data_IF_234564650503
#
_entry.id   IF_234564650503
#
_cell.length_a   1.000
_cell.length_b   1.000
_cell.length_c   1.000
_cell.angle_alpha   90.00
_cell.angle_beta   90.00
_cell.angle_gamma   90.00
#
_symmetry.space_group_name_H-M   'P 1'
#
loop_
_entity.id
_entity.type
_entity.pdbx_description
1 polymer ?
#
# COMPACT_ATOMS: atom_id res chain seq x y z
N UNK A 1 27.22 -20.72 5.06
CA UNK A 1 27.27 -19.09 5.86
C UNK A 1 25.68 -18.53 5.04
N UNK A 2 24.99 -18.23 5.62
CA UNK A 2 24.17 -17.00 5.31
C UNK A 2 24.35 -15.68 4.82
N UNK A 3 24.36 -15.29 3.26
CA UNK A 3 24.57 -14.03 3.13
C UNK A 3 23.46 -13.59 3.99
N UNK A 4 23.26 -12.74 5.03
CA UNK A 4 21.98 -12.32 4.79
C UNK A 4 21.76 -10.71 4.42
N UNK A 5 21.16 -10.37 3.37
CA UNK A 5 20.96 -9.18 2.68
C UNK A 5 20.26 -8.22 3.31
N UNK A 6 21.10 -7.13 3.40
CA UNK A 6 21.39 -6.06 4.24
C UNK A 6 19.57 -5.55 4.32
N UNK A 7 18.81 -6.05 3.45
CA UNK A 7 17.63 -5.60 2.83
C UNK A 7 16.66 -6.13 3.34
N UNK A 8 17.06 -7.52 4.18
CA UNK A 8 15.91 -8.24 4.67
C UNK A 8 15.33 -7.64 5.81
N UNK A 9 16.12 -6.87 6.54
CA UNK A 9 15.12 -6.49 7.50
C UNK A 9 13.89 -5.48 7.10
N UNK A 10 14.32 -4.76 6.40
CA UNK A 10 13.88 -3.29 5.72
C UNK A 10 12.60 -4.48 4.79
N UNK A 11 12.45 -5.43 3.86
CA UNK A 11 11.91 -6.02 3.53
C UNK A 11 10.62 -6.89 4.34
N UNK A 12 11.28 -7.75 5.48
CA UNK A 12 10.46 -7.76 6.67
C UNK A 12 9.31 -7.10 6.80
N UNK A 13 9.77 -5.44 7.11
CA UNK A 13 9.10 -4.70 7.89
C UNK A 13 7.69 -4.14 6.28
N UNK A 14 8.14 -4.02 5.22
CA UNK A 14 7.35 -4.17 4.28
C UNK A 14 6.43 -5.00 4.09
N UNK A 15 6.78 -6.67 4.45
CA UNK A 15 6.06 -7.70 4.33
C UNK A 15 4.95 -7.76 5.57
N UNK A 16 5.20 -6.91 6.13
CA UNK A 16 4.54 -7.36 7.84
C UNK A 16 3.57 -6.25 8.09
N UNK A 17 3.70 -5.22 6.71
CA UNK A 17 2.63 -3.81 6.75
C UNK A 17 1.96 -4.28 5.72
N UNK A 18 2.68 -4.85 4.47
CA UNK A 18 0.99 -5.55 3.67
C UNK A 18 0.44 -6.47 4.24
N UNK A 19 1.28 -7.54 4.87
CA UNK A 19 0.21 -8.46 5.76
C UNK A 19 -0.73 -8.11 6.47
N UNK A 20 -0.81 -6.86 7.51
CA UNK A 20 -1.59 -6.78 8.12
C UNK A 20 -2.64 -5.64 7.65
N UNK A 21 -2.19 -4.90 6.41
CA UNK A 21 -3.43 -4.09 5.33
C UNK A 21 -3.88 -5.35 4.61
N UNK A 22 -3.43 -6.51 4.29
CA UNK A 22 -4.23 -7.40 3.66
C UNK A 22 -5.30 -8.05 4.69
N UNK A 23 -5.15 -8.44 5.94
CA UNK A 23 -5.89 -8.85 6.78
C UNK A 23 -7.22 -7.82 7.02
N UNK A 24 -6.91 -6.74 7.23
CA UNK A 24 -7.53 -5.58 7.51
C UNK A 24 -8.88 -5.78 6.43
N UNK A 25 -7.90 -5.73 5.20
CA UNK A 25 -8.85 -4.92 3.92
C UNK A 25 -9.96 -6.60 3.89
N UNK A 26 -9.66 -8.00 3.88
CA UNK A 26 -10.52 -8.95 3.69
C UNK A 26 -11.35 -9.41 4.86
N UNK A 27 -11.19 -8.89 6.09
CA UNK A 27 -12.15 -8.53 6.94
C UNK A 27 -13.44 -7.60 7.57
N UNK A 28 -12.87 -6.67 6.50
CA UNK A 28 -13.67 -6.15 6.51
C UNK A 28 -14.28 -5.67 5.51
N UNK A 29 -13.75 -6.29 4.32
CA UNK A 29 -14.95 -7.30 3.25
C UNK A 29 -16.04 -8.07 3.72
N UNK A 30 -15.25 -9.01 4.32
CA UNK A 30 -16.65 -10.04 4.61
C UNK A 30 -17.59 -9.12 5.72
N UNK A 31 -17.18 -7.86 6.36
CA UNK A 31 -18.31 -7.90 7.20
C UNK A 31 -19.15 -6.71 6.47
N UNK A 32 -19.03 -6.29 5.24
CA UNK A 32 -19.07 -5.06 4.19
C UNK A 32 -20.96 -5.49 4.03
N UNK A 33 -21.64 -4.64 3.82
CA UNK A 33 -22.93 -4.97 3.76
C UNK A 33 -23.49 -4.49 2.36
N UNK A 34 -22.54 -3.24 1.78
CA UNK A 34 -22.78 -2.53 0.36
C UNK A 34 -21.52 -3.63 -0.62
N UNK A 35 -22.36 -3.95 -2.05
CA UNK A 35 -21.64 -4.68 -2.43
C UNK A 35 -20.52 -3.95 -3.51
N UNK A 36 -20.30 -2.74 -3.67
CA UNK A 36 -19.41 -1.45 -4.35
C UNK A 36 -18.12 -1.67 -3.15
N UNK A 37 -18.57 -0.94 -1.62
CA UNK A 37 -17.61 -1.29 -0.74
C UNK A 37 -17.20 -2.33 -0.61
N UNK A 38 -17.47 -3.62 -0.72
CA UNK A 38 -16.87 -5.25 -0.49
C UNK A 38 -16.17 -5.33 -1.84
N UNK A 39 -16.52 -4.77 -3.31
CA UNK A 39 -15.88 -4.76 -4.27
C UNK A 39 -14.62 -4.34 -4.18
N UNK A 40 -14.70 -2.64 -4.05
CA UNK A 40 -13.29 -2.04 -3.25
C UNK A 40 -12.69 -2.32 -2.18
N UNK A 41 -12.64 -3.29 -1.11
CA UNK A 41 -12.06 -3.79 -0.37
C UNK A 41 -11.35 -4.90 -1.03
N UNK A 42 -11.70 -5.78 -1.75
CA UNK A 42 -11.30 -6.95 -2.51
C UNK A 42 -10.08 -6.54 -3.19
N UNK A 43 -10.54 -5.38 -4.27
CA UNK A 43 -9.36 -4.97 -4.83
C UNK A 43 -8.48 -4.44 -3.90
N UNK A 44 -8.70 -3.98 -3.42
CA UNK A 44 -7.19 -3.45 -2.02
C UNK A 44 -6.38 -4.56 -1.89
N UNK A 45 -7.07 -5.77 -1.21
CA UNK A 45 -6.87 -7.23 -0.27
C UNK A 45 -5.86 -7.33 -1.79
N UNK A 46 -6.50 -7.61 -2.78
CA UNK A 46 -5.92 -8.85 -4.12
C UNK A 46 -4.63 -7.80 -4.45
N UNK A 47 -4.50 -5.93 -4.17
CA UNK A 47 -3.18 -5.33 -4.46
C UNK A 47 -2.22 -6.05 -3.42
N UNK A 48 -2.41 -5.92 -2.11
CA UNK A 48 -1.99 -5.90 -0.81
C UNK A 48 -1.04 -7.02 -1.19
N UNK A 49 -1.71 -8.52 -1.76
CA UNK A 49 -1.55 -9.99 -1.78
C UNK A 49 -0.37 -9.91 -3.21
N UNK A 50 -0.56 -9.35 -3.82
CA UNK A 50 0.33 -9.33 -4.89
C UNK A 50 1.86 -8.60 -4.83
N UNK A 51 1.53 -7.20 -3.62
CA UNK A 51 2.59 -6.96 -3.23
C UNK A 51 3.31 -7.82 -2.21
N UNK A 52 2.87 -8.80 -1.19
CA UNK A 52 3.50 -9.87 -0.52
C UNK A 52 4.16 -10.44 -1.39
N UNK A 53 3.83 -11.20 -2.76
CA UNK A 53 4.27 -12.01 -3.55
C UNK A 53 5.41 -11.29 -3.74
N UNK A 54 5.45 -10.00 -4.39
CA UNK A 54 6.82 -9.57 -4.79
C UNK A 54 7.78 -9.34 -3.98
N UNK A 55 7.39 -8.91 -2.71
CA UNK A 55 8.06 -8.84 -1.46
C UNK A 55 8.93 -10.22 -1.42
N UNK A 56 7.90 -11.22 -1.02
CA UNK A 56 8.87 -12.53 -1.31
C UNK A 56 9.45 -13.08 -2.33
N UNK A 57 9.33 -13.10 -3.67
CA UNK A 57 9.96 -13.28 -4.39
C UNK A 57 11.22 -12.74 -4.35
N UNK A 58 11.48 -11.07 -3.89
CA UNK A 58 12.87 -10.24 -3.65
C UNK A 58 13.51 -11.05 -2.76
N UNK A 59 12.83 -11.01 -1.38
CA UNK A 59 13.69 -12.09 -0.57
C UNK A 59 14.31 -13.32 -0.78
N UNK A 60 13.57 -14.34 -1.89
CA UNK A 60 13.93 -15.77 -2.39
C UNK A 60 15.38 -15.51 -3.59
N UNK A 61 14.88 -14.52 -3.95
CA UNK A 61 15.53 -14.78 -5.53
C UNK A 61 16.35 -13.43 -5.50
N UNK A 62 16.46 -11.95 -5.05
CA UNK A 62 17.58 -10.83 -4.94
C UNK A 62 16.58 -10.22 -5.67
N UNK A 63 17.05 -8.42 -5.31
CA UNK A 63 16.36 -7.67 -4.86
C UNK A 63 16.73 -7.09 -6.63
N UNK A 64 18.02 -7.24 -6.85
CA UNK A 64 18.92 -6.90 -8.41
C UNK A 64 17.57 -7.19 -9.52
N UNK A 65 17.17 -8.17 -9.06
CA UNK A 65 16.10 -8.94 -10.62
C UNK A 65 14.70 -8.64 -10.69
N UNK A 66 14.24 -8.19 -9.88
CA UNK A 66 12.70 -8.02 -9.25
C UNK A 66 13.20 -6.33 -9.87
N UNK A 67 13.94 -5.52 -9.37
CA UNK A 67 13.94 -4.19 -9.75
C UNK A 67 14.12 -3.70 -11.25
N UNK A 68 14.80 -4.72 -11.73
CA UNK A 68 15.10 -4.50 -13.63
C UNK A 68 14.13 -4.56 -14.07
N UNK A 69 12.89 -5.59 -13.62
CA UNK A 69 11.75 -6.32 -14.61
C UNK A 69 10.45 -4.78 -14.23
N UNK A 70 10.95 -4.04 -12.45
CA UNK A 70 9.94 -3.47 -12.35
C UNK A 70 10.31 -2.14 -12.97
N UNK A 71 9.36 -1.50 -13.91
CA UNK A 71 9.42 -0.12 -14.30
C UNK A 71 9.21 1.36 -13.42
N UNK A 72 10.56 2.29 -14.38
CA UNK A 72 11.33 2.97 -13.49
C UNK A 72 10.16 3.80 -13.21
N UNK A 73 9.66 3.69 -11.84
CA UNK A 73 8.48 4.59 -11.35
C UNK A 73 8.81 5.29 -10.33
N UNK A 74 8.59 6.84 -10.02
CA UNK A 74 8.95 7.52 -9.47
C UNK A 74 7.51 8.50 -8.83
N UNK A 75 7.88 8.59 -7.63
CA UNK A 75 7.30 9.19 -6.94
C UNK A 75 7.46 10.80 -7.28
N UNK A 76 6.74 11.91 -7.37
CA UNK A 76 7.45 13.21 -7.44
C UNK A 76 7.14 13.61 -5.75
N UNK A 77 7.37 13.10 -4.51
CA UNK A 77 7.22 12.95 -3.24
C UNK A 77 6.31 14.12 -2.73
N UNK A 78 5.18 14.55 -4.01
CA UNK A 78 4.12 15.55 -3.01
C UNK A 78 3.92 14.68 -2.10
N UNK A 79 3.38 15.04 -0.62
CA UNK A 79 2.21 14.95 0.51
C UNK A 79 0.96 14.61 -0.20
N UNK A 80 0.30 13.26 -0.21
CA UNK A 80 -0.76 13.09 -0.59
C UNK A 80 -2.06 13.66 -0.04
N UNK A 81 -2.77 14.09 -0.98
CA UNK A 81 -4.00 14.83 -0.15
C UNK A 81 -4.83 13.67 1.09
N UNK A 82 -4.70 14.09 1.82
CA UNK A 82 -5.01 13.57 3.44
C UNK A 82 -6.73 14.07 4.11
N UNK A 83 -6.96 14.54 3.05
CA UNK A 83 -8.54 15.14 3.35
C UNK A 83 -9.50 14.42 3.80
N UNK A 84 -10.28 13.75 4.80
CA UNK A 84 -11.54 12.54 4.75
C UNK A 84 -12.47 13.06 3.54
N UNK A 85 -13.21 11.78 3.02
CA UNK A 85 -14.07 11.81 2.36
C UNK A 85 -15.19 11.93 2.83
N UNK A 86 -16.37 12.74 2.17
CA UNK A 86 -17.51 13.18 2.65
C UNK A 86 -17.66 13.34 3.93
N UNK A 87 -17.20 14.43 4.82
CA UNK A 87 -16.85 14.59 6.13
C UNK A 87 -18.19 14.80 7.24
N UNK A 88 -19.05 14.94 6.40
CA UNK A 88 -20.28 15.32 7.58
C UNK A 88 -21.35 14.10 7.27
N UNK A 89 -20.95 13.08 6.28
CA UNK A 89 -21.49 11.78 6.41
C UNK A 89 -20.51 10.71 7.31
N UNK A 90 -19.77 10.49 7.78
CA UNK A 90 -18.54 9.64 8.11
C UNK A 90 -19.20 8.99 9.73
N UNK A 91 -20.02 9.86 10.51
CA UNK A 91 -20.30 9.32 11.74
C UNK A 91 -21.75 8.46 11.46
N UNK A 92 -22.49 8.67 9.87
CA UNK A 92 -23.94 8.36 9.77
C UNK A 92 -23.47 7.30 8.46
N UNK A 93 -23.07 7.28 7.81
CA UNK A 93 -22.98 6.29 6.59
C UNK A 93 -21.53 5.34 6.59
N UNK A 94 -21.61 4.28 7.03
CA UNK A 94 -21.20 3.21 7.31
C UNK A 94 -20.02 3.16 6.32
N UNK A 95 -19.91 2.97 4.72
CA UNK A 95 -19.54 3.26 3.73
C UNK A 95 -18.48 4.01 3.80
N UNK A 96 -18.95 5.33 3.97
CA UNK A 96 -17.83 6.35 4.38
C UNK A 96 -17.15 6.39 5.35
N UNK A 97 -17.16 5.67 6.76
CA UNK A 97 -16.45 5.40 7.73
C UNK A 97 -15.18 4.41 6.89
N UNK A 98 -15.48 3.19 6.07
CA UNK A 98 -14.73 2.59 5.70
C UNK A 98 -13.66 3.25 4.56
N UNK A 99 -14.08 3.88 3.69
CA UNK A 99 -13.14 4.40 2.58
C UNK A 99 -12.36 5.23 3.69
N UNK A 100 -12.92 6.21 4.53
CA UNK A 100 -11.68 6.79 5.29
C UNK A 100 -10.97 6.04 5.91
N UNK A 101 -11.02 4.91 6.72
CA UNK A 101 -10.15 3.99 7.18
C UNK A 101 -9.38 3.72 6.33
N UNK A 102 -9.58 3.21 5.21
CA UNK A 102 -8.78 2.31 3.96
C UNK A 102 -7.85 3.94 3.60
N UNK A 103 -8.47 4.99 3.27
CA UNK A 103 -7.66 5.76 2.84
C UNK A 103 -6.60 5.93 3.88
N UNK A 104 -6.68 6.45 4.98
CA UNK A 104 -5.77 6.09 6.36
C UNK A 104 -4.45 5.33 6.24
N UNK A 105 -4.86 4.03 6.28
CA UNK A 105 -3.83 3.06 5.62
C UNK A 105 -3.33 3.30 4.83
N UNK A 106 -4.16 3.38 3.63
CA UNK A 106 -2.68 3.61 2.55
C UNK A 106 -1.91 4.67 2.25
N UNK A 107 -2.38 6.17 3.08
CA UNK A 107 -1.97 7.21 3.00
C UNK A 107 -0.37 7.47 4.13
N UNK A 108 -0.92 6.36 5.58
CA UNK A 108 0.62 5.82 6.38
C UNK A 108 1.07 5.01 5.42
N UNK A 109 0.74 4.20 4.55
CA UNK A 109 2.29 3.24 3.82
C UNK A 109 2.66 4.45 2.97
N UNK A 110 1.95 5.03 2.26
CA UNK A 110 2.85 6.14 1.40
C UNK A 110 3.86 6.92 2.19
N UNK A 111 3.51 7.60 2.85
CA UNK A 111 4.34 8.27 3.63
C UNK A 111 5.58 7.90 4.31
N UNK A 112 5.08 6.24 4.99
CA UNK A 112 6.49 5.60 5.28
C UNK A 112 7.66 5.33 4.13
N UNK A 113 6.86 4.56 3.29
CA UNK A 113 7.63 4.22 2.42
C UNK A 113 8.45 5.22 2.00
N UNK A 114 8.02 6.79 1.36
CA UNK A 114 8.65 7.30 1.03
C UNK A 114 9.54 8.17 2.09
N UNK A 115 9.35 7.76 3.29
CA UNK A 115 10.50 8.27 4.33
C UNK A 115 11.64 7.38 4.10
N UNK A 116 11.66 5.73 4.02
CA UNK A 116 12.39 4.84 4.30
C UNK A 116 13.15 5.21 2.56
N UNK A 117 12.72 5.47 1.48
CA UNK A 117 13.62 6.04 -0.01
C UNK A 117 14.30 7.00 0.82
N UNK A 118 13.86 8.01 1.08
CA UNK A 118 14.77 9.10 1.57
C UNK A 118 16.23 8.89 2.08
N UNK A 119 16.00 7.82 3.16
CA UNK A 119 16.88 7.50 4.10
C UNK A 119 17.19 6.70 3.38
N UNK A 120 17.41 6.12 2.33
CA UNK A 120 18.22 4.94 2.05
C UNK A 120 19.74 5.42 1.05
N UNK A 121 20.61 4.02 1.40
CA UNK A 121 21.87 4.33 1.31
C UNK A 121 22.25 4.36 -0.26
N UNK A 122 21.51 3.52 -0.67
CA UNK A 122 21.77 3.32 -1.98
C UNK A 122 21.15 3.48 -3.03
N UNK A 123 20.94 3.67 -4.55
CA UNK A 123 19.82 3.96 -5.31
C UNK A 123 18.85 3.01 -5.01
N UNK A 124 19.42 1.42 -5.15
CA UNK A 124 18.51 0.34 -5.41
C UNK A 124 17.92 0.21 -4.07
N UNK A 125 17.63 0.41 -2.70
CA UNK A 125 17.18 0.74 -1.71
C UNK A 125 16.13 1.56 -1.94
N UNK A 126 16.44 2.65 -2.41
CA UNK A 126 15.31 4.05 -2.80
C UNK A 126 14.44 3.44 -3.56
N UNK A 127 14.85 3.23 -5.33
CA UNK A 127 13.88 2.72 -5.84
C UNK A 127 12.79 1.66 -5.35
N UNK A 128 13.17 0.92 -4.52
CA UNK A 128 12.51 -0.43 -4.33
C UNK A 128 11.15 0.52 -3.00
N UNK A 129 11.79 1.27 -2.28
CA UNK A 129 10.79 1.91 -1.61
C UNK A 129 10.32 3.00 -2.33
N UNK A 130 10.36 3.81 -3.13
CA UNK A 130 9.46 4.73 -3.92
C UNK A 130 8.40 4.03 -5.04
N UNK A 131 9.09 2.46 -5.13
CA UNK A 131 7.83 1.59 -5.75
C UNK A 131 6.77 1.31 -5.04
N UNK A 132 7.10 1.12 -3.64
CA UNK A 132 6.13 1.00 -3.02
C UNK A 132 5.01 1.78 -2.36
N UNK A 133 5.55 2.83 -2.19
CA UNK A 133 5.16 4.03 -2.38
C UNK A 133 4.16 4.95 -3.24
N UNK A 134 4.92 4.10 -4.24
CA UNK A 134 3.96 4.60 -6.22
C UNK A 134 2.41 3.82 -5.86
N UNK A 135 2.62 2.35 -5.13
CA UNK A 135 1.77 1.46 -5.61
C UNK A 135 0.89 2.26 -4.12
N UNK A 136 1.04 2.37 -3.33
CA UNK A 136 -0.01 3.13 -2.12
C UNK A 136 -0.72 4.52 -2.71
N UNK A 137 0.29 5.16 -3.32
CA UNK A 137 -0.50 6.20 -4.34
C UNK A 137 -1.20 5.89 -4.97
N UNK A 138 -1.55 4.92 -5.78
CA UNK A 138 -2.31 4.51 -6.77
C UNK A 138 -3.79 3.81 -6.35
N UNK A 139 -3.20 3.28 -4.97
CA UNK A 139 -4.75 2.67 -4.46
C UNK A 139 -5.55 3.99 -3.66
N UNK A 140 -4.59 5.27 -2.97
CA UNK A 140 -5.00 6.14 -2.57
C UNK A 140 -6.00 7.05 -3.74
N UNK A 141 -5.91 6.42 -4.90
CA UNK A 141 -6.50 7.35 -6.16
C UNK A 141 -7.28 6.73 -6.28
N UNK A 142 -7.19 5.12 -6.31
CA UNK A 142 -8.63 4.54 -6.49
C UNK A 142 -9.70 4.43 -5.28
N UNK A 143 -9.24 4.21 -3.88
CA UNK A 143 -10.41 4.37 -3.05
C UNK A 143 -10.80 6.06 -3.24
N UNK A 144 -10.21 6.99 -3.61
CA UNK A 144 -11.37 8.49 -3.89
C UNK A 144 -12.21 8.74 -4.65
N UNK A 145 -11.34 7.58 -6.09
CA UNK A 145 -12.27 7.89 -7.03
C UNK A 145 -13.75 7.20 -7.14
N UNK A 146 -13.37 5.87 -6.53
CA UNK A 146 -14.50 4.81 -5.84
C UNK A 146 -15.83 5.55 -4.84
N UNK A 147 -15.01 5.71 -3.76
CA UNK A 147 -15.50 6.42 -2.61
C UNK A 147 -16.44 7.94 -3.03
N UNK A 148 -15.79 8.16 -3.81
CA UNK A 148 -16.43 9.89 -3.91
C UNK A 148 -18.18 9.76 -4.91
N UNK A 149 -18.62 8.44 -5.22
CA UNK A 149 -18.95 7.89 -5.48
C UNK A 149 -20.79 7.14 -4.86
N UNK A 150 -20.31 7.23 -3.71
CA UNK A 150 -21.48 6.83 -2.48
C UNK A 150 -21.95 8.14 -2.32
#
# INVERSE_FOLDING_TARGET
>A
MSHKNPLDPLLNIAMAMSTRHYEYYIEAAEQAQTPKVKALLNVLADTERDLIAHIRHMMVTGILDEIEVLERVTTDGTPPDDSPIATERIDTDPRIYVCNKALEQEIKGYTFYLSLAARAKTDLVSRLFEYLAFVKSQQIEHIRKVCTTF
#
